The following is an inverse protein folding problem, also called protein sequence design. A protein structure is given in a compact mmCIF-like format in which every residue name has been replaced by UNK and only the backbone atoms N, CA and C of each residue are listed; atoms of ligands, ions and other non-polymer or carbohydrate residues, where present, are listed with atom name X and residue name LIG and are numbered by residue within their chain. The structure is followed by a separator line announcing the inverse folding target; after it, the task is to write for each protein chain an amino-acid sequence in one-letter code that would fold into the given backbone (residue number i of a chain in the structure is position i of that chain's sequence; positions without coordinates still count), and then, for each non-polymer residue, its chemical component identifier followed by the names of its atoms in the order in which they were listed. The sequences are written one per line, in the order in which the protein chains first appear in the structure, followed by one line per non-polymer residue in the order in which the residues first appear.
data_IF_139087724072
#
_entry.id   IF_139087724072
#
_cell.length_a   1.000
_cell.length_b   1.000
_cell.length_c   1.000
_cell.angle_alpha   90.00
_cell.angle_beta   90.00
_cell.angle_gamma   90.00
#
_symmetry.space_group_name_H-M   'P 1'
#
loop_
_entity.id
_entity.type
_entity.pdbx_description
1 polymer ?
#
# COMPACT_ATOMS: atom_id res chain seq x y z
N UNK A 1 6.00 2.54 -4.00
CA UNK A 1 5.37 2.59 -2.73
C UNK A 1 4.67 0.95 -2.88
N UNK A 2 3.74 1.67 -3.89
CA UNK A 2 3.07 0.36 -4.07
C UNK A 2 3.57 -1.08 -4.39
N UNK A 3 4.98 -1.15 -5.11
CA UNK A 3 5.95 -2.05 -5.14
C UNK A 3 5.63 -3.22 -3.71
N UNK A 4 5.97 -2.43 -2.75
CA UNK A 4 6.02 -2.96 -1.26
C UNK A 4 5.07 -3.83 -0.93
N UNK A 5 3.92 -3.45 -1.09
CA UNK A 5 2.33 -4.65 -0.91
C UNK A 5 2.64 -6.10 -2.04
N UNK A 6 2.91 -5.58 -3.24
CA UNK A 6 3.38 -6.69 -4.17
C UNK A 6 4.21 -7.72 -3.92
N UNK A 7 5.58 -6.82 -2.91
CA UNK A 7 6.68 -7.84 -2.99
C UNK A 7 6.31 -8.70 -1.48
N UNK A 8 5.64 -8.21 -0.94
CA UNK A 8 4.94 -9.27 0.52
C UNK A 8 3.97 -10.40 0.11
N UNK A 9 3.61 -10.19 -1.08
CA UNK A 9 3.20 -11.73 -1.62
C UNK A 9 4.33 -12.46 -2.34
N UNK A 10 4.99 -12.25 -2.94
CA UNK A 10 6.02 -12.79 -3.93
C UNK A 10 7.45 -12.51 -3.77
N UNK A 11 7.88 -12.69 -2.29
CA UNK A 11 9.33 -12.71 -2.03
C UNK A 11 9.38 -14.44 -1.12
N UNK A 12 10.74 -14.78 -1.42
CA UNK A 12 11.00 -15.88 -0.34
C UNK A 12 11.64 -15.74 1.08
N UNK A 13 11.30 -15.28 1.61
CA UNK A 13 11.52 -14.89 2.81
C UNK A 13 12.70 -14.00 3.08
N UNK A 14 13.04 -12.95 1.98
CA UNK A 14 14.05 -12.73 1.79
C UNK A 14 14.04 -11.22 2.32
N UNK A 15 13.29 -10.61 2.92
CA UNK A 15 12.98 -9.25 3.96
C UNK A 15 12.54 -9.89 4.89
N UNK A 16 13.16 -9.04 5.93
CA UNK A 16 12.53 -9.10 7.27
C UNK A 16 11.59 -8.24 8.15
N UNK A 17 11.66 -7.20 7.29
CA UNK A 17 10.23 -5.94 7.52
C UNK A 17 9.84 -5.16 6.10
N UNK A 18 8.77 -4.64 5.97
CA UNK A 18 8.52 -3.98 5.23
C UNK A 18 7.80 -2.38 5.86
N UNK A 19 8.43 -1.17 5.11
CA UNK A 19 7.55 -0.18 4.92
C UNK A 19 6.94 0.23 3.63
N UNK A 20 5.48 0.51 3.51
CA UNK A 20 4.92 1.25 2.65
C UNK A 20 4.08 2.58 3.00
N UNK A 21 4.29 3.61 2.53
CA UNK A 21 4.02 5.22 2.25
C UNK A 21 3.15 5.00 0.82
N UNK A 22 2.05 5.43 1.30
CA UNK A 22 1.20 5.91 0.06
C UNK A 22 0.88 4.88 -0.88
N UNK A 23 0.98 3.38 -0.30
CA UNK A 23 1.38 2.57 -1.33
C UNK A 23 -0.37 2.10 -1.42
N UNK A 24 -0.59 1.43 -2.83
CA UNK A 24 -1.61 1.26 -3.43
C UNK A 24 -1.63 -0.22 -3.13
N UNK A 25 -2.91 -0.86 -2.40
CA UNK A 25 -3.18 -2.44 -2.02
C UNK A 25 -3.59 -3.05 -3.20
N UNK A 26 -4.93 -2.35 -3.33
CA UNK A 26 -6.33 -2.67 -4.36
C UNK A 26 -6.17 -1.75 -5.12
N UNK A 27 -6.30 -2.11 -6.63
CA UNK A 27 -6.22 -1.84 -7.44
C UNK A 27 -7.40 -1.84 -8.13
N UNK A 28 -8.33 -3.00 -7.61
CA UNK A 28 -9.96 -2.81 -8.25
C UNK A 28 -10.61 -1.62 -7.59
N UNK A 29 -10.24 -1.35 -6.35
CA UNK A 29 -11.19 -0.35 -5.83
C UNK A 29 -10.74 0.90 -5.88
N UNK A 30 -9.55 0.88 -6.19
CA UNK A 30 -8.47 2.28 -6.36
C UNK A 30 -9.01 2.51 -7.80
N UNK A 31 -9.05 2.08 -8.69
CA UNK A 31 -10.08 2.33 -9.88
C UNK A 31 -10.86 3.58 -9.57
N UNK A 32 -11.67 3.19 -8.59
CA UNK A 32 -12.94 4.58 -8.61
C UNK A 32 -12.70 5.39 -7.49
N UNK A 33 -11.45 5.28 -6.57
CA UNK A 33 -11.23 6.13 -4.97
C UNK A 33 -10.18 6.78 -5.91
N UNK A 34 -9.56 7.05 -6.69
CA UNK A 34 -8.90 8.53 -6.97
C UNK A 34 -9.10 9.53 -7.86
N UNK A 35 -8.66 10.64 -7.57
CA UNK A 35 -9.11 12.08 -8.11
C UNK A 35 -8.79 12.00 -9.49
N UNK A 36 -7.52 11.04 -9.95
CA UNK A 36 -7.28 10.73 -11.14
C UNK A 36 -7.95 9.76 -11.69
N UNK A 37 -8.63 9.74 -12.08
CA UNK A 37 -9.73 8.28 -12.61
C UNK A 37 -9.13 8.34 -13.94
N UNK A 38 -8.31 9.30 -15.40
CA UNK A 38 -8.28 9.23 -16.33
C UNK A 38 -7.06 8.50 -16.40
N UNK A 39 -6.10 8.85 -15.41
CA UNK A 39 -4.85 8.22 -14.91
C UNK A 39 -5.09 7.05 -15.01
N UNK A 40 -6.08 6.37 -14.38
CA UNK A 40 -6.11 4.88 -13.64
C UNK A 40 -6.89 4.19 -15.55
N UNK A 41 -7.79 4.90 -16.01
CA UNK A 41 -7.77 4.41 -17.31
C UNK A 41 -6.71 4.37 -18.36
N UNK A 42 -5.83 5.31 -18.54
CA UNK A 42 -4.59 5.37 -18.90
C UNK A 42 -3.32 3.94 -18.75
N UNK A 43 -3.23 4.05 -17.46
CA UNK A 43 -2.72 3.01 -16.79
C UNK A 43 -3.05 1.69 -16.92
N UNK A 44 -4.02 1.62 -16.69
CA UNK A 44 -4.64 0.31 -16.62
C UNK A 44 -5.82 -0.54 -17.73
N UNK A 45 -5.52 0.56 -19.07
CA UNK A 45 -6.38 0.77 -20.04
C UNK A 45 -8.03 0.41 -20.28
N UNK A 46 -8.49 -0.22 -19.26
CA UNK A 46 -9.61 -0.84 -18.69
C UNK A 46 -10.30 -0.98 -17.59
N UNK A 47 -11.75 -0.54 -17.50
CA UNK A 47 -11.97 -0.63 -15.74
C UNK A 47 -11.87 -2.12 -15.30
N UNK A 48 -11.93 -2.56 -14.34
CA UNK A 48 -12.07 -3.89 -13.23
C UNK A 48 -13.05 -4.84 -13.52
N UNK A 49 -14.52 -4.11 -14.25
CA UNK A 49 -15.52 -4.62 -14.56
C UNK A 49 -15.83 -4.79 -15.69
N UNK A 50 -15.10 -4.75 -16.66
CA UNK A 50 -14.89 -5.10 -17.92
C UNK A 50 -14.67 -6.71 -18.02
N UNK A 51 -15.82 -7.15 -18.82
CA UNK A 51 -15.78 -8.10 -19.22
C UNK A 51 -14.47 -8.71 -20.16
N UNK A 52 -14.59 -8.03 -21.45
CA UNK A 52 -13.51 -7.89 -22.47
C UNK A 52 -12.23 -6.82 -22.71
N UNK A 53 -12.02 -7.53 -21.32
CA UNK A 53 -10.41 -6.17 -20.62
C UNK A 53 -9.70 -6.74 -21.81
N UNK A 54 -8.33 -5.82 -22.35
CA UNK A 54 -7.34 -5.72 -23.07
C UNK A 54 -6.38 -6.66 -21.93
N UNK A 55 -5.26 -7.20 -22.38
CA UNK A 55 -4.26 -8.78 -22.25
C UNK A 55 -3.52 -7.73 -20.65
N UNK A 56 -3.50 -6.81 -21.15
CA UNK A 56 -2.75 -5.65 -20.00
C UNK A 56 -3.58 -5.56 -18.70
N UNK A 57 -4.47 -4.71 -19.05
CA UNK A 57 -5.80 -4.51 -18.06
C UNK A 57 -6.05 -6.02 -17.35
N UNK A 58 -6.36 -7.28 -17.75
CA UNK A 58 -6.17 -8.40 -17.12
C UNK A 58 -4.92 -8.91 -16.25
N UNK A 59 -3.68 -8.57 -16.32
CA UNK A 59 -2.39 -9.01 -16.17
C UNK A 59 -2.72 -7.85 -14.78
N UNK A 60 -2.46 -6.45 -14.67
CA UNK A 60 -2.93 -5.45 -14.12
C UNK A 60 -3.73 -6.07 -12.46
N UNK A 61 -4.99 -6.55 -12.78
CA UNK A 61 -5.96 -7.08 -11.82
C UNK A 61 -5.68 -7.81 -10.91
N UNK A 62 -5.14 -9.14 -12.14
CA UNK A 62 -4.80 -10.46 -11.53
C UNK A 62 -4.02 -10.16 -10.62
N UNK A 63 -2.71 -9.52 -10.81
CA UNK A 63 -1.41 -9.13 -9.96
C UNK A 63 -1.55 -7.99 -8.80
N UNK A 64 -2.85 -7.79 -8.47
CA UNK A 64 -3.36 -6.54 -7.81
C UNK A 64 -2.80 -7.32 -6.33
N UNK A 65 -2.22 -6.29 -5.63
CA UNK A 65 -1.62 -6.79 -4.04
C UNK A 65 -2.17 -7.20 -3.10
N UNK A 66 -3.79 -7.10 -2.96
CA UNK A 66 -4.76 -7.70 -2.26
C UNK A 66 -4.88 -9.29 -2.74
N UNK A 67 -4.64 -9.61 -3.74
CA UNK A 67 -5.77 -10.83 -4.00
C UNK A 67 -3.90 -12.08 -3.48
N UNK A 68 -2.94 -11.28 -3.49
CA UNK A 68 -1.75 -12.02 -2.62
C UNK A 68 -1.86 -12.42 -0.91
N UNK A 69 -2.79 -12.00 -0.46
CA UNK A 69 -2.61 -11.83 1.47
C UNK A 69 -2.23 -12.93 2.09
N UNK A 70 -3.10 -13.85 1.29
CA UNK A 70 -2.92 -15.60 1.91
C UNK A 70 -1.01 -15.45 1.95
N UNK A 71 -0.53 -15.29 1.50
CA UNK A 71 0.99 -15.18 1.37
C UNK A 71 1.76 -14.13 1.94
N UNK A 72 1.36 -13.64 2.29
CA UNK A 72 1.70 -12.78 3.38
C UNK A 72 2.11 -13.03 4.52
N UNK A 73 3.49 -12.84 4.98
CA UNK A 73 3.97 -13.16 6.19
C UNK A 73 5.31 -12.65 6.81
N UNK A 74 5.57 -11.14 6.32
CA UNK A 74 6.61 -10.45 6.96
C UNK A 74 5.96 -9.22 7.37
N UNK A 75 6.88 -8.81 8.51
CA UNK A 75 6.55 -7.38 9.42
C UNK A 75 5.96 -6.50 8.62
N UNK A 76 5.15 -5.51 8.35
CA UNK A 76 4.72 -4.59 7.68
C UNK A 76 4.30 -2.83 8.88
N UNK A 77 5.14 -1.87 8.47
CA UNK A 77 4.63 -0.35 8.19
C UNK A 77 3.85 0.40 7.49
N UNK A 78 2.69 0.56 8.05
CA UNK A 78 1.47 1.26 6.73
C UNK A 78 1.64 2.76 6.82
N UNK A 79 2.17 3.83 6.13
CA UNK A 79 1.99 4.98 6.30
C UNK A 79 0.96 5.58 5.20
N UNK A 80 0.06 6.58 5.61
CA UNK A 80 -0.47 6.97 5.21
C UNK A 80 -1.24 8.57 5.11
N UNK A 81 -1.42 9.58 4.60
CA UNK A 81 -2.18 10.91 4.93
C UNK A 81 -3.45 10.61 4.36
N UNK A 82 -4.50 11.17 5.36
CA UNK A 82 -5.72 11.45 5.39
C UNK A 82 -6.24 11.86 3.99
N UNK A 83 -6.02 12.87 3.96
CA UNK A 83 -5.89 13.94 2.32
C UNK A 83 -5.31 13.42 1.21
N UNK A 84 -4.89 12.09 1.27
CA UNK A 84 -4.21 11.36 0.00
C UNK A 84 -5.20 11.27 -1.09
N UNK A 85 -5.85 11.81 -1.66
CA UNK A 85 -7.16 11.57 -2.74
C UNK A 85 -6.34 11.01 -4.25
N UNK A 86 -5.01 10.90 -4.55
CA UNK A 86 -4.32 10.27 -5.41
C UNK A 86 -4.13 8.69 -5.11
N UNK A 87 -4.41 8.19 -4.05
CA UNK A 87 -4.13 6.67 -3.52
C UNK A 87 -5.13 6.92 -2.01
N UNK A 88 -5.88 6.58 -1.92
CA UNK A 88 -6.98 6.89 -0.62
C UNK A 88 -6.20 6.23 0.28
N UNK A 89 -6.19 6.35 1.59
CA UNK A 89 -5.92 6.24 2.79
C UNK A 89 -6.14 5.01 3.22
N UNK A 90 -7.83 4.60 2.87
CA UNK A 90 -8.31 3.07 3.14
C UNK A 90 -7.32 1.95 2.06
N UNK A 91 -6.35 2.57 1.38
CA UNK A 91 -5.25 1.72 0.56
C UNK A 91 -4.07 1.45 1.82
N UNK A 92 -3.82 2.04 2.58
CA UNK A 92 -3.03 1.92 3.55
C UNK A 92 -3.99 0.83 4.94
N UNK A 93 -4.70 1.42 4.92
CA UNK A 93 -5.62 0.81 6.18
C UNK A 93 -5.95 -0.33 5.49
N UNK A 94 -6.65 -1.33 4.74
CA UNK A 94 -6.78 -2.36 3.81
C UNK A 94 -5.23 -3.24 4.25
N UNK A 95 -4.45 -2.74 3.40
CA UNK A 95 -3.00 -3.14 3.66
C UNK A 95 -2.87 -3.73 5.57
N UNK A 96 -2.53 -2.64 6.34
CA UNK A 96 -2.59 -3.14 7.72
C UNK A 96 -3.73 -4.12 8.39
N UNK A 97 -5.08 -3.59 8.13
CA UNK A 97 -6.16 -4.81 8.71
C UNK A 97 -6.14 -6.10 8.05
N UNK A 98 -5.55 -6.31 6.91
CA UNK A 98 -5.05 -7.52 6.13
C UNK A 98 -3.97 -8.47 6.69
N UNK A 99 -3.14 -7.48 6.73
CA UNK A 99 -1.39 -8.11 7.82
C UNK A 99 -2.37 -8.46 9.32
N UNK A 100 -2.91 -7.61 10.12
CA UNK A 100 -2.88 -7.90 11.54
C UNK A 100 -3.92 -8.90 11.50
N UNK A 101 -5.56 -9.46 10.20
CA UNK A 101 -5.81 -10.69 10.01
C UNK A 101 -5.28 -12.00 10.08
N UNK A 102 -3.89 -11.71 9.36
CA UNK A 102 -3.55 -12.73 8.93
C UNK A 102 -2.44 -12.90 10.27
N UNK A 103 -2.67 -12.70 11.33
CA UNK A 103 -1.32 -12.55 12.49
C UNK A 103 0.02 -11.98 12.26
N UNK A 104 0.16 -11.26 11.58
CA UNK A 104 1.69 -10.80 10.58
C UNK A 104 1.51 -9.52 11.56
N UNK A 105 2.71 -9.04 12.29
CA UNK A 105 3.31 -7.83 12.99
C UNK A 105 2.90 -6.64 12.25
N UNK A 106 2.35 -5.85 12.61
CA UNK A 106 1.66 -4.35 11.36
C UNK A 106 1.79 -3.50 12.33
N UNK A 107 2.01 -2.59 12.10
CA UNK A 107 1.55 -0.97 12.13
C UNK A 107 1.14 0.57 11.41
N UNK A 108 -0.01 1.27 11.92
CA UNK A 108 -0.40 1.94 10.48
C UNK A 108 0.15 3.34 11.17
N UNK A 109 0.20 4.13 10.51
CA UNK A 109 0.53 5.39 10.35
C UNK A 109 -0.58 6.27 9.78
N UNK A 110 -1.61 7.41 10.50
CA UNK A 110 -2.02 8.17 9.48
C UNK A 110 -2.12 9.52 9.82
N UNK A 111 -1.94 10.65 8.79
CA UNK A 111 -1.41 11.97 9.34
C UNK A 111 -3.04 12.48 8.73
N UNK A 112 -3.51 13.05 9.95
CA UNK A 112 -5.09 13.33 9.18
C UNK A 112 -4.89 15.07 8.33
N UNK A 113 -3.85 15.60 8.67
CA UNK A 113 -3.44 16.92 8.08
C UNK A 113 -2.45 17.01 6.38
N UNK A 114 -1.77 15.61 6.51
CA UNK A 114 -1.19 15.60 4.70
C UNK A 114 -1.89 14.75 3.54
N UNK A 115 -1.37 15.28 3.11
CA UNK A 115 -1.94 14.59 1.44
C UNK A 115 -0.87 13.47 1.10
N UNK A 116 -0.76 13.24 -0.39
CA UNK A 116 0.18 12.24 -0.62
C UNK A 116 1.61 12.51 -0.21
N UNK A 117 1.97 13.63 0.14
CA UNK A 117 3.70 14.17 0.45
C UNK A 117 3.25 14.42 2.29
N UNK A 118 4.08 14.33 3.03
CA UNK A 118 4.43 14.90 4.14
C UNK A 118 5.52 15.83 4.00
N UNK A 119 4.62 17.02 4.38
CA UNK A 119 5.31 18.68 3.71
C UNK A 119 5.13 19.71 5.10
N UNK A 120 4.79 19.07 6.34
CA UNK A 120 4.00 19.59 7.35
C UNK A 120 5.83 19.28 8.50
N UNK A 121 6.95 20.09 9.18
CA UNK A 121 8.08 19.92 9.62
C UNK A 121 7.83 18.71 10.76
N UNK A 122 6.34 18.73 11.63
CA UNK A 122 6.47 18.12 12.99
C UNK A 122 6.27 16.74 12.58
N UNK A 123 5.37 16.48 11.46
CA UNK A 123 4.91 15.24 10.79
C UNK A 123 5.99 14.28 9.69
N UNK A 124 7.35 15.57 9.07
CA UNK A 124 8.33 14.61 9.19
C UNK A 124 9.36 14.49 10.04
N UNK A 125 9.27 15.16 11.49
CA UNK A 125 9.99 14.52 12.61
C UNK A 125 9.32 13.45 12.71
N UNK A 126 7.87 12.94 12.83
CA UNK A 126 7.42 11.87 13.56
C UNK A 126 7.69 10.82 12.17
N UNK A 127 7.81 11.18 11.38
CA UNK A 127 7.99 10.03 10.30
C UNK A 127 9.57 9.58 10.11
N UNK A 128 10.35 10.15 10.61
CA UNK A 128 12.08 9.27 10.31
C UNK A 128 12.04 9.00 11.63
N UNK A 129 10.71 9.17 13.11
CA UNK A 129 11.25 8.74 14.63
C UNK A 129 10.48 7.30 13.90
N UNK A 130 9.43 7.36 13.73
CA UNK A 130 8.68 6.11 12.94
C UNK A 130 9.72 4.54 12.18
N UNK A 131 10.31 5.48 11.06
CA UNK A 131 10.93 4.70 10.00
C UNK A 131 12.12 3.82 10.76
N UNK A 132 12.98 4.71 12.02
CA UNK A 132 13.85 4.30 12.30
C UNK A 132 13.91 3.35 13.70
N UNK A 133 12.64 3.69 14.50
CA UNK A 133 11.91 2.69 15.25
C UNK A 133 11.60 1.63 14.79
N UNK A 134 10.90 1.49 13.28
CA UNK A 134 10.41 0.40 12.65
C UNK A 134 11.82 -0.80 12.51
N UNK A 135 12.12 0.30 12.14
CA UNK A 135 13.92 -0.73 11.26
C UNK A 135 14.76 -0.83 12.76
N UNK A 136 14.65 -0.67 13.79
CA UNK A 136 15.77 -0.96 14.78
C UNK A 136 14.63 -1.89 15.67
N UNK A 137 13.62 -2.09 15.36
CA UNK A 137 12.74 -3.35 16.27
C UNK A 137 12.63 -4.24 15.02
N UNK A 138 13.18 -4.25 13.81
CA UNK A 138 12.64 -5.79 12.91
C UNK A 138 14.07 -5.98 12.92
N UNK A 139 15.18 -4.78 12.19
CA UNK A 139 16.62 -5.49 11.75
C UNK A 139 17.94 -5.57 12.81
N UNK A 140 17.84 -5.34 14.34
CA UNK A 140 18.92 -5.64 14.89
C UNK A 140 18.47 -6.47 16.12
N UNK A 141 17.03 -7.52 15.58
CA UNK A 141 17.49 -8.63 16.10
C UNK A 141 17.99 -9.57 15.53
#
# INVERSE_FOLDING_TARGET
ASDVYKRQGHHNKRFKAFLSHDGAFNLESMYTDTEEAWFSNWEYEDAYWNKDQSTNAKKTYENSPHKFVDKWDTPILCIHGEKDYRINANQGMGAFNAARMRGIPAELLIYPDENHWVLKPQNGVLWQRTFFGWLDKWLKK
#
